data_IF_435359314329
#
_entry.id   IF_435359314329
#
_cell.length_a   1.000
_cell.length_b   1.000
_cell.length_c   1.000
_cell.angle_alpha   90.00
_cell.angle_beta   90.00
_cell.angle_gamma   90.00
#
_symmetry.space_group_name_H-M   'P 1'
#
loop_
_entity.id
_entity.type
_entity.pdbx_description
1 polymer ?
#
# COMPACT_ATOMS: atom_id res chain seq x y z
N UNK A 1 -19.44 -1.87 -11.41
CA UNK A 1 -18.83 -1.04 -10.98
C UNK A 1 -17.58 -0.84 -11.78
N UNK A 2 -17.13 0.42 -11.40
CA UNK A 2 -15.64 1.16 -12.29
C UNK A 2 -14.45 0.52 -11.28
N UNK A 3 -14.04 -0.66 -11.72
CA UNK A 3 -13.13 -1.39 -11.74
C UNK A 3 -11.70 -0.46 -11.65
N UNK A 4 -11.71 0.50 -12.02
CA UNK A 4 -10.56 1.60 -12.11
C UNK A 4 -10.04 2.31 -10.99
N UNK A 5 -10.93 2.87 -10.29
CA UNK A 5 -11.21 3.86 -9.00
C UNK A 5 -10.52 3.08 -7.61
N UNK A 6 -10.37 3.09 -6.65
CA UNK A 6 -9.96 2.93 -5.25
C UNK A 6 -11.53 3.37 -4.34
N UNK A 7 -12.09 2.33 -3.91
CA UNK A 7 -12.98 3.20 -2.75
C UNK A 7 -12.03 3.16 -1.53
N UNK A 8 -12.16 4.27 -0.84
CA UNK A 8 -11.72 4.51 -0.20
C UNK A 8 -12.71 5.83 1.05
N UNK A 9 -12.48 5.04 2.57
CA UNK A 9 -13.75 4.31 3.25
C UNK A 9 -13.00 5.02 4.42
N UNK A 10 -13.88 5.89 5.07
CA UNK A 10 -13.60 6.31 6.87
C UNK A 10 -14.23 5.17 7.75
N UNK A 11 -13.75 3.79 8.71
CA UNK A 11 -14.24 3.58 9.55
C UNK A 11 -15.02 4.17 10.46
N UNK A 12 -16.41 4.18 10.65
CA UNK A 12 -17.26 4.90 11.90
C UNK A 12 -17.24 4.45 13.44
N UNK A 13 -16.71 3.28 13.65
CA UNK A 13 -16.39 2.68 14.70
C UNK A 13 -14.76 2.70 15.23
N UNK A 14 -14.32 2.43 14.75
CA UNK A 14 -12.77 2.35 14.97
C UNK A 14 -11.60 3.26 14.02
N UNK A 15 -10.51 3.90 14.32
CA UNK A 15 -9.54 4.42 13.53
C UNK A 15 -8.74 3.94 12.56
N UNK A 16 -10.13 3.33 11.42
CA UNK A 16 -9.91 2.73 10.48
C UNK A 16 -10.06 3.20 9.09
N UNK A 17 -8.99 3.07 8.48
CA UNK A 17 -9.03 3.38 6.84
C UNK A 17 -9.19 2.30 5.83
N UNK A 18 -10.10 1.71 5.13
CA UNK A 18 -10.70 0.48 4.44
C UNK A 18 -10.51 1.10 2.86
N UNK A 19 -9.30 0.35 2.45
CA UNK A 19 -9.32 0.76 0.18
C UNK A 19 -9.89 -0.34 -0.34
N UNK A 20 -10.60 -0.52 -1.29
CA UNK A 20 -11.32 -1.42 -1.94
C UNK A 20 -10.72 -1.26 -3.05
N UNK A 21 -9.81 -2.21 -4.09
CA UNK A 21 -9.87 -2.13 -5.80
C UNK A 21 -10.01 -3.51 -6.29
N UNK A 22 -10.24 -3.20 -7.85
CA UNK A 22 -10.43 -4.53 -8.18
C UNK A 22 -8.69 -4.50 -9.42
N UNK A 23 -8.18 -5.58 -9.47
CA UNK A 23 -7.14 -5.30 -10.49
C UNK A 23 -7.52 -6.53 -11.65
N UNK A 24 -6.83 -6.45 -13.04
CA UNK A 24 -6.38 -7.19 -13.68
C UNK A 24 -5.75 -8.05 -13.56
N UNK A 25 -5.58 -8.48 -12.44
CA UNK A 25 -4.49 -9.61 -12.12
C UNK A 25 -4.61 -10.89 -11.22
N UNK A 26 -3.94 -12.30 -10.77
CA UNK A 26 -4.15 -13.09 -9.84
C UNK A 26 -3.16 -12.60 -8.91
N UNK A 27 -4.09 -12.99 -7.91
CA UNK A 27 -3.60 -12.83 -6.37
C UNK A 27 -1.73 -12.84 -6.30
N UNK A 28 -1.10 -13.96 -7.26
CA UNK A 28 0.21 -14.12 -7.16
C UNK A 28 0.99 -13.13 -7.70
N UNK A 29 0.46 -12.35 -8.42
CA UNK A 29 0.81 -11.26 -9.63
C UNK A 29 1.15 -10.13 -8.46
N UNK A 30 -0.22 -9.92 -7.83
CA UNK A 30 -0.58 -8.63 -6.79
C UNK A 30 0.33 -9.27 -5.66
N UNK A 31 0.47 -9.81 -5.64
CA UNK A 31 1.45 -10.29 -3.83
C UNK A 31 3.03 -10.51 -4.30
N UNK A 32 3.17 -10.64 -5.96
CA UNK A 32 4.75 -10.57 -5.96
C UNK A 32 5.07 -9.48 -6.54
N UNK A 33 3.92 -8.47 -7.03
CA UNK A 33 4.06 -6.75 -6.67
C UNK A 33 4.61 -5.94 -5.61
N UNK A 34 3.71 -6.67 -4.79
CA UNK A 34 4.10 -6.16 -3.30
C UNK A 34 5.40 -6.53 -2.19
N UNK A 35 5.78 -7.38 -2.49
CA UNK A 35 7.19 -8.50 -2.50
C UNK A 35 8.02 -8.25 -2.43
N UNK A 36 8.31 -8.32 -4.11
CA UNK A 36 9.32 -7.66 -5.24
C UNK A 36 10.06 -6.31 -4.57
N UNK A 37 11.34 -5.97 -4.18
CA UNK A 37 11.27 -4.61 -3.83
C UNK A 37 11.58 -3.78 -5.20
N UNK A 38 12.24 -4.58 -6.46
CA UNK A 38 12.59 -3.52 -7.72
C UNK A 38 10.60 -3.48 -8.28
N UNK A 39 10.00 -4.08 -8.26
CA UNK A 39 8.37 -3.97 -8.59
C UNK A 39 7.82 -3.11 -7.73
N UNK A 40 7.88 -3.20 -6.41
CA UNK A 40 7.31 -2.19 -6.13
C UNK A 40 7.64 -0.47 -5.88
N UNK A 41 9.27 -0.80 -6.06
CA UNK A 41 9.58 0.88 -6.56
C UNK A 41 8.88 1.12 -7.60
N UNK A 42 8.46 0.53 -8.52
CA UNK A 42 8.02 1.17 -9.72
C UNK A 42 6.27 1.64 -9.74
N UNK A 43 5.42 1.33 -8.69
CA UNK A 43 4.46 1.45 -9.00
C UNK A 43 4.00 2.15 -7.37
N UNK A 44 4.78 2.26 -6.32
CA UNK A 44 4.26 2.88 -5.23
C UNK A 44 4.14 4.46 -5.02
N UNK A 45 3.34 5.29 -4.60
CA UNK A 45 3.13 6.35 -4.45
C UNK A 45 2.64 7.18 -5.88
N UNK A 46 2.31 8.42 -5.80
CA UNK A 46 1.73 9.57 -6.92
C UNK A 46 2.95 9.50 -7.86
N UNK A 47 2.40 10.25 -9.05
CA UNK A 47 3.03 10.30 -10.71
C UNK A 47 4.33 11.48 -10.26
N UNK A 48 5.18 11.06 -10.59
CA UNK A 48 6.52 12.29 -10.57
C UNK A 48 7.86 12.04 -9.42
N UNK A 49 7.07 10.78 -8.62
CA UNK A 49 7.43 10.25 -7.10
C UNK A 49 8.46 8.88 -7.66
N UNK A 50 9.73 9.57 -7.36
CA UNK A 50 10.56 8.36 -7.40
C UNK A 50 10.51 7.88 -6.09
N UNK A 51 11.04 6.03 -5.97
CA UNK A 51 11.03 5.69 -5.20
C UNK A 51 12.39 4.77 -4.69
N UNK A 52 13.26 5.16 -4.07
CA UNK A 52 14.34 4.66 -3.18
C UNK A 52 14.51 3.49 -2.16
N UNK A 53 14.57 2.26 -2.79
CA UNK A 53 14.37 0.99 -1.56
C UNK A 53 15.66 0.39 -0.72
N UNK A 54 16.00 1.03 0.41
CA UNK A 54 16.51 0.63 1.19
C UNK A 54 16.75 -0.27 2.11
N UNK A 55 15.80 -0.93 2.24
CA UNK A 55 15.63 -2.29 3.04
C UNK A 55 13.93 -3.03 2.70
N UNK A 56 14.43 -4.27 2.52
CA UNK A 56 13.11 -4.94 2.00
C UNK A 56 12.98 -6.50 1.82
N UNK A 57 12.88 -7.03 3.68
CA UNK A 57 13.04 -8.63 4.15
C UNK A 57 11.43 -8.61 3.83
N UNK A 58 10.81 -8.61 2.61
CA UNK A 58 9.64 -9.49 2.36
C UNK A 58 9.04 -10.95 2.66
N UNK A 59 9.85 -10.98 4.42
CA UNK A 59 9.55 -12.60 5.02
C UNK A 59 8.59 -12.30 6.33
N UNK A 60 8.01 -13.50 7.41
CA UNK A 60 7.26 -12.70 8.69
C UNK A 60 8.65 -12.42 9.48
N UNK A 61 8.17 -11.00 10.25
CA UNK A 61 9.47 -10.52 11.11
C UNK A 61 10.00 -9.72 10.39
N UNK A 62 10.38 -9.36 8.91
CA UNK A 62 11.50 -8.73 8.20
C UNK A 62 10.99 -7.22 8.51
N UNK A 63 11.97 -6.33 8.61
CA UNK A 63 11.75 -5.24 8.44
C UNK A 63 11.97 -4.56 6.98
N UNK A 64 11.31 -3.45 6.72
CA UNK A 64 11.72 -2.51 5.41
C UNK A 64 11.88 -0.50 5.55
N UNK A 65 11.93 -0.50 4.36
CA UNK A 65 12.52 1.16 4.79
C UNK A 65 12.55 1.06 3.14
N UNK A 66 12.27 2.33 3.06
CA UNK A 66 12.30 3.26 1.83
C UNK A 66 11.96 4.60 1.92
N UNK A 67 12.67 5.75 0.49
CA UNK A 67 12.10 6.82 0.59
C UNK A 67 11.61 7.28 -1.01
N UNK A 68 10.86 7.79 -0.63
CA UNK A 68 10.02 8.61 -1.81
C UNK A 68 10.88 10.24 -1.75
N UNK A 69 10.92 10.52 -3.48
CA UNK A 69 12.00 11.34 -3.62
C UNK A 69 11.02 12.54 -4.59
N UNK A 70 11.07 13.69 -4.62
CA UNK A 70 10.03 14.62 -5.35
C UNK A 70 10.75 15.83 -5.52
N UNK A 71 11.57 16.55 -6.53
CA UNK A 71 11.88 17.54 -6.80
C UNK A 71 13.18 18.14 -5.41
N UNK A 72 13.85 16.88 -5.40
CA UNK A 72 15.14 17.06 -4.38
C UNK A 72 14.60 16.92 -2.59
N UNK A 73 13.62 16.84 -2.68
CA UNK A 73 12.95 16.49 -1.40
C UNK A 73 12.72 14.97 -1.25
N UNK A 74 12.70 14.50 0.37
CA UNK A 74 13.14 12.79 0.88
C UNK A 74 12.02 12.68 1.61
N UNK A 75 11.16 12.22 1.56
CA UNK A 75 10.30 11.44 2.24
C UNK A 75 10.61 10.14 2.94
N UNK A 76 10.99 9.74 4.37
CA UNK A 76 11.25 8.58 4.24
C UNK A 76 10.39 7.60 4.95
N UNK A 77 9.99 6.32 4.52
CA UNK A 77 8.82 5.42 5.27
C UNK A 77 9.64 3.95 5.54
N UNK A 78 9.33 3.41 6.95
CA UNK A 78 9.40 2.16 7.73
C UNK A 78 8.70 1.22 7.98
N UNK A 79 8.91 0.25 8.21
CA UNK A 79 8.05 -0.59 8.90
C UNK A 79 8.26 -2.17 9.47
N UNK A 80 7.70 -3.15 9.68
CA UNK A 80 7.86 -4.05 9.59
C UNK A 80 7.24 -5.26 9.32
N UNK A 81 7.22 -6.09 7.90
CA UNK A 81 6.17 -7.00 7.95
C UNK A 81 5.77 -8.31 9.46
N UNK A 82 4.87 -8.08 9.85
CA UNK A 82 4.00 -9.24 10.86
C UNK A 82 3.97 -10.35 10.23
N UNK A 83 3.40 -10.56 8.90
CA UNK A 83 2.83 -11.70 8.21
C UNK A 83 3.05 -11.32 6.36
N UNK A 84 3.71 -12.62 6.22
CA UNK A 84 3.93 -12.77 4.24
C UNK A 84 3.61 -13.80 3.93
N UNK A 85 1.99 -13.85 3.78
CA UNK A 85 1.22 -15.15 3.13
C UNK A 85 0.84 -15.69 1.71
N UNK A 86 0.45 -16.13 1.35
CA UNK A 86 -0.14 -16.39 -0.04
C UNK A 86 -1.23 -15.61 -0.87
N UNK A 87 -1.83 -15.35 0.45
CA UNK A 87 -3.57 -14.16 -0.19
C UNK A 87 -3.30 -13.17 0.82
N UNK A 88 -2.06 -13.05 1.63
CA UNK A 88 -2.59 -11.54 2.58
C UNK A 88 -0.79 -11.52 3.30
N UNK A 89 -1.29 -10.05 3.23
CA UNK A 89 -0.08 -9.05 4.00
C UNK A 89 -0.20 -8.47 5.42
N UNK A 90 0.33 -8.66 6.42
CA UNK A 90 0.14 -7.42 7.34
C UNK A 90 1.71 -7.42 7.69
N UNK A 91 1.73 -5.91 7.93
CA UNK A 91 3.06 -4.80 8.17
C UNK A 91 2.55 -3.52 9.31
N UNK A 92 3.73 -3.39 9.27
CA UNK A 92 3.71 -1.74 10.15
C UNK A 92 3.87 -0.55 9.03
N UNK A 93 3.13 0.59 9.07
CA UNK A 93 3.57 1.60 8.15
C UNK A 93 3.70 2.67 9.49
N UNK A 94 5.14 3.44 9.03
CA UNK A 94 5.78 4.07 9.53
C UNK A 94 6.14 5.64 8.60
N UNK A 95 5.38 6.77 8.56
CA UNK A 95 6.38 7.89 8.33
C UNK A 95 7.42 8.49 9.17
N UNK A 96 8.62 8.41 8.54
CA UNK A 96 9.54 9.28 9.38
C UNK A 96 9.71 10.68 9.72
N UNK A 97 8.83 11.44 9.28
CA UNK A 97 8.62 12.74 9.79
C UNK A 97 7.54 12.86 10.98
N UNK A 98 7.38 11.61 11.12
CA UNK A 98 5.96 11.59 12.75
C UNK A 98 6.44 10.21 12.87
N UNK A 99 7.33 9.93 13.66
CA UNK A 99 8.10 8.50 14.24
C UNK A 99 6.76 7.68 15.19
N UNK A 100 6.55 8.61 15.85
CA UNK A 100 5.55 7.84 17.32
C UNK A 100 3.89 7.80 16.28
N UNK A 101 3.85 8.22 14.92
CA UNK A 101 2.35 8.07 14.13
C UNK A 101 2.78 6.90 13.40
N UNK A 102 2.31 5.72 13.99
CA UNK A 102 2.47 3.98 13.47
C UNK A 102 1.22 3.27 13.04
N UNK A 103 0.48 2.98 11.97
CA UNK A 103 -0.58 2.04 11.06
C UNK A 103 -0.22 0.83 11.57
N UNK A 104 -0.86 0.18 11.95
CA UNK A 104 -1.31 -1.40 11.41
C UNK A 104 -1.74 -1.43 10.21
N UNK A 105 -1.37 -2.13 8.83
CA UNK A 105 -1.73 -2.37 7.95
C UNK A 105 -2.10 -3.59 7.52
N UNK A 106 -3.24 -4.46 6.63
CA UNK A 106 -3.66 -5.47 6.39
C UNK A 106 -4.21 -5.18 5.47
N UNK A 107 -3.63 -6.19 4.18
CA UNK A 107 -4.13 -6.38 2.66
C UNK A 107 -4.37 -7.82 2.50
N UNK A 108 -5.30 -8.25 1.84
CA UNK A 108 -5.74 -9.11 1.22
C UNK A 108 -6.13 -9.91 0.29
N UNK A 109 -5.78 -10.54 -0.55
CA UNK A 109 -5.35 -10.43 -2.17
C UNK A 109 -6.86 -11.66 -2.41
N UNK A 110 -8.41 -11.07 -2.67
CA UNK A 110 -9.13 -12.30 -3.09
C UNK A 110 -9.37 -12.19 -4.48
N UNK A 111 -9.21 -13.95 -4.68
CA UNK A 111 -9.55 -14.25 -6.20
C UNK A 111 -11.22 -13.91 -6.41
N UNK A 112 -11.25 -13.26 -7.62
CA UNK A 112 -12.38 -13.16 -8.15
C UNK A 112 -12.41 -14.09 -9.27
N UNK A 113 -11.98 -14.70 -9.91
CA UNK A 113 -11.57 -15.74 -10.82
C UNK A 113 -11.30 -14.57 -12.59
N UNK A 114 -10.87 -15.60 -13.62
CA UNK A 114 -10.47 -14.97 -14.38
C UNK A 114 -9.51 -14.26 -14.76
N UNK A 115 -8.58 -14.70 -13.76
CA UNK A 115 -7.59 -13.57 -13.76
C UNK A 115 -7.79 -12.03 -13.34
N UNK A 116 -8.51 -12.10 -12.13
CA UNK A 116 -8.94 -10.72 -11.44
C UNK A 116 -8.59 -10.99 -10.03
N UNK A 117 -8.64 -9.99 -9.25
CA UNK A 117 -8.02 -10.19 -7.66
C UNK A 117 -8.75 -8.54 -7.12
N UNK A 118 -9.76 -8.77 -6.14
CA UNK A 118 -9.92 -7.70 -5.64
C UNK A 118 -8.84 -7.30 -4.22
N UNK A 119 -7.89 -6.57 -4.41
CA UNK A 119 -7.26 -5.85 -2.62
C UNK A 119 -8.37 -5.06 -2.37
N UNK A 120 -8.51 -6.09 -0.45
CA UNK A 120 -8.99 -5.01 0.11
C UNK A 120 -7.91 -4.63 0.99
N UNK A 121 -7.61 -3.50 1.55
CA UNK A 121 -6.08 -2.94 2.21
C UNK A 121 -7.16 -2.26 3.56
N UNK A 122 -6.49 -2.27 4.79
CA UNK A 122 -6.98 -1.52 6.17
C UNK A 122 -5.80 -1.12 6.63
N UNK A 123 -5.76 0.36 7.03
CA UNK A 123 -4.62 0.89 7.76
C UNK A 123 -5.74 1.34 9.18
N UNK A 124 -5.04 0.62 10.20
CA UNK A 124 -5.53 1.02 11.69
C UNK A 124 -4.49 1.81 12.23
N UNK A 125 -5.05 3.17 12.94
CA UNK A 125 -3.95 4.44 13.31
C UNK A 125 -4.36 4.49 14.88
N UNK A 126 -3.89 5.09 15.28
CA UNK A 126 -3.91 4.99 17.09
C UNK A 126 -5.14 6.12 17.87
N UNK A 127 -5.93 6.81 16.69
CA UNK A 127 -6.90 8.15 16.85
C UNK A 127 -7.81 8.10 16.03
N UNK A 128 -8.97 8.98 16.11
CA UNK A 128 -9.57 8.95 14.75
C UNK A 128 -9.35 10.27 14.34
N UNK A 129 -8.77 11.31 15.00
CA UNK A 129 -7.62 12.62 14.60
C UNK A 129 -6.79 11.86 13.64
N UNK A 130 -5.93 10.87 13.97
CA UNK A 130 -4.67 10.71 13.22
C UNK A 130 -5.30 10.04 11.86
N UNK A 131 -6.04 9.44 11.92
CA UNK A 131 -7.12 8.98 10.73
C UNK A 131 -7.77 9.86 9.50
N UNK A 132 -8.51 10.76 10.35
CA UNK A 132 -8.80 11.91 9.84
C UNK A 132 -8.41 12.87 8.97
N UNK A 133 -6.58 13.04 9.75
CA UNK A 133 -5.92 13.93 9.27
C UNK A 133 -4.98 12.81 8.34
N UNK A 134 -4.96 11.74 7.79
CA UNK A 134 -3.97 10.95 7.16
C UNK A 134 -5.25 10.86 5.73
N UNK A 135 -6.43 11.27 5.68
CA UNK A 135 -7.39 11.24 4.80
C UNK A 135 -7.98 12.76 4.31
N UNK A 136 -7.43 13.37 4.91
CA UNK A 136 -7.16 15.46 4.74
C UNK A 136 -5.53 15.36 3.86
N UNK A 137 -4.89 14.63 3.91
CA UNK A 137 -3.21 14.72 3.61
C UNK A 137 -3.37 14.72 2.08
N UNK A 138 -4.29 14.19 1.37
CA UNK A 138 -4.76 14.14 -0.01
C UNK A 138 -4.05 12.62 -0.54
N UNK A 139 -3.90 11.72 0.71
CA UNK A 139 -3.46 10.27 0.41
C UNK A 139 -4.54 9.22 -0.92
N UNK A 140 -6.08 9.97 -0.72
CA UNK A 140 -5.91 9.62 -2.08
C UNK A 140 -5.82 9.50 -3.34
N UNK A 141 -5.04 10.88 -3.53
CA UNK A 141 -4.70 11.22 -5.11
C UNK A 141 -3.14 9.80 -5.30
N UNK A 142 -2.48 9.46 -4.04
CA UNK A 142 -1.22 8.75 -4.29
C UNK A 142 -1.53 7.42 -4.11
N UNK A 143 -2.74 6.92 -3.95
CA UNK A 143 -3.12 5.56 -3.45
C UNK A 143 -4.12 5.32 -5.20
N UNK A 144 -4.50 6.12 -5.71
CA UNK A 144 -4.93 6.22 -7.04
C UNK A 144 -4.16 5.71 -8.09
N UNK A 145 -3.25 6.97 -8.24
CA UNK A 145 -2.14 7.07 -8.97
C UNK A 145 -1.40 5.89 -9.12
N UNK A 146 -0.88 5.20 -7.68
CA UNK A 146 0.08 4.37 -7.70
C UNK A 146 -0.57 2.82 -8.17
N UNK A 147 -1.72 2.74 -7.53
CA UNK A 147 -2.70 1.81 -7.46
C UNK A 147 -3.37 1.83 -9.32
N UNK A 148 -2.83 2.89 -9.83
CA UNK A 148 -3.20 3.03 -11.36
C UNK A 148 -1.49 2.08 -12.31
N UNK A 149 -1.01 2.81 -11.54
CA UNK A 149 1.07 2.10 -11.78
C UNK A 149 0.66 0.79 -11.94
N UNK A 150 0.27 0.18 -10.47
CA UNK A 150 0.58 -1.20 -10.14
C UNK A 150 -0.59 -1.97 -11.19
N UNK A 151 -1.90 -1.58 -11.33
CA UNK A 151 -2.60 -2.38 -12.69
C UNK A 151 -1.91 -1.98 -14.08
N UNK A 152 -1.11 -1.35 -14.55
CA UNK A 152 -0.34 -1.46 -15.45
C UNK A 152 1.24 -2.23 -15.89
N UNK A 153 1.60 -2.36 -14.60
CA UNK A 153 2.72 -3.07 -14.24
C UNK A 153 2.37 -4.84 -13.88
N UNK A 154 1.06 -5.13 -13.65
CA UNK A 154 0.87 -6.40 -13.13
C UNK A 154 0.53 -6.81 -14.83
N UNK A 155 -0.16 -6.51 -15.76
CA UNK A 155 -0.17 -6.65 -17.17
C UNK A 155 0.60 -6.89 -18.15
N UNK A 156 1.52 -6.24 -17.29
CA UNK A 156 3.17 -7.11 -18.14
C UNK A 156 3.55 -8.32 -17.24
N UNK A 157 3.62 -8.90 -16.20
CA UNK A 157 3.85 -9.58 -15.62
C UNK A 157 3.45 -11.26 -16.04
#
# INVERSE_FOLDING_TARGET
>A
MNTAQAVIEADKDVPLIRITRDFHATPAQLMKAHTDPELFARWVGPDGMDTRILEWDARNGGSWRYVAVRDGQEFGFRGCFHTVAEDKIVQTFTFEGMPDDVSLETLWFEDLGDGRTRLHAQSLVDSFEGRDAWLASGMETGVDQGYAKLDALVGEL
#
